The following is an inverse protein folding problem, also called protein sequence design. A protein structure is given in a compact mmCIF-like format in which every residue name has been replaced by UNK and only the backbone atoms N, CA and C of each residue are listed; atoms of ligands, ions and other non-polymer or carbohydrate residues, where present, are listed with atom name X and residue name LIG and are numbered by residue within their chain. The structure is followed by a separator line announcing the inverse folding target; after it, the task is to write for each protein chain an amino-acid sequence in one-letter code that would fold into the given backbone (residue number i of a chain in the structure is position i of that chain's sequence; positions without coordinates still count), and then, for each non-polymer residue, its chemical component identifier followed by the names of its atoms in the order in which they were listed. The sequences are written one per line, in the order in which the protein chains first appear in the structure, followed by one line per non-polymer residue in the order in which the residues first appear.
data_IF_174938196872
#
_entry.id   IF_174938196872
#
_cell.length_a   1.000
_cell.length_b   1.000
_cell.length_c   1.000
_cell.angle_alpha   90.00
_cell.angle_beta   90.00
_cell.angle_gamma   90.00
#
_symmetry.space_group_name_H-M   'P 1'
#
loop_
_entity.id
_entity.type
_entity.pdbx_description
1 polymer ?
#
# COMPACT_ATOMS: atom_id res chain seq x y z
N UNK A 1 -26.72 10.69 -23.86
CA UNK A 1 -25.43 10.44 -24.09
C UNK A 1 -25.26 9.62 -23.17
N UNK A 2 -24.60 8.35 -23.07
CA UNK A 2 -24.31 7.39 -22.25
C UNK A 2 -22.99 7.95 -21.36
N UNK A 3 -22.56 7.57 -20.38
CA UNK A 3 -21.09 7.59 -19.60
C UNK A 3 -20.47 7.27 -20.47
N UNK A 4 -19.24 6.95 -20.19
CA UNK A 4 -17.97 5.80 -20.98
C UNK A 4 -17.43 5.52 -19.17
N UNK A 5 -17.57 3.97 -19.73
CA UNK A 5 -16.78 3.20 -18.49
C UNK A 5 -15.28 3.56 -18.55
N UNK A 6 -14.92 3.25 -17.24
CA UNK A 6 -13.78 3.32 -16.73
C UNK A 6 -12.97 2.02 -16.24
N UNK A 7 -12.72 1.22 -17.44
CA UNK A 7 -12.17 -0.84 -17.37
C UNK A 7 -11.30 -0.10 -15.98
N UNK A 8 -11.61 -0.25 -15.10
CA UNK A 8 -10.69 -0.56 -13.68
C UNK A 8 -9.85 -1.99 -13.78
N UNK A 9 -10.22 -2.62 -14.57
CA UNK A 9 -9.58 -3.72 -14.79
C UNK A 9 -8.48 -3.90 -15.51
N UNK A 10 -9.19 -3.22 -16.95
CA UNK A 10 -7.68 -3.40 -17.67
C UNK A 10 -6.65 -2.95 -17.36
N UNK A 11 -7.09 -1.36 -17.06
CA UNK A 11 -5.70 -0.26 -15.98
C UNK A 11 -5.07 -0.83 -15.31
N UNK A 12 -5.53 -1.73 -14.29
CA UNK A 12 -4.90 -2.33 -13.06
C UNK A 12 -3.85 -3.58 -13.86
N UNK A 13 -4.44 -4.04 -14.96
CA UNK A 13 -3.68 -4.99 -15.84
C UNK A 13 -2.10 -4.41 -16.42
N UNK A 14 -3.03 -3.18 -17.06
CA UNK A 14 -1.35 -2.61 -17.54
C UNK A 14 -0.54 -2.12 -16.38
N UNK A 15 -0.86 -1.55 -15.58
CA UNK A 15 -0.26 -1.33 -14.25
C UNK A 15 0.53 -2.13 -13.99
N UNK A 16 -0.06 -3.68 -13.35
CA UNK A 16 0.84 -4.59 -13.36
C UNK A 16 1.77 -5.21 -14.03
N UNK A 17 1.80 -5.15 -15.98
CA UNK A 17 2.53 -5.27 -16.58
C UNK A 17 3.72 -4.38 -16.16
N UNK A 18 3.97 -3.20 -16.47
CA UNK A 18 4.61 -1.91 -16.23
C UNK A 18 5.70 -2.42 -14.94
N UNK A 19 4.78 -2.42 -13.70
CA UNK A 19 5.05 -3.14 -12.07
C UNK A 19 6.16 -4.26 -12.47
N UNK A 20 5.79 -5.20 -13.49
CA UNK A 20 6.12 -6.51 -13.59
C UNK A 20 7.85 -5.94 -13.84
N UNK A 21 7.60 -5.26 -15.90
CA UNK A 21 9.09 -4.41 -15.94
C UNK A 21 10.16 -4.13 -15.16
N UNK A 22 9.40 -2.99 -14.22
CA UNK A 22 10.70 -2.52 -13.47
C UNK A 22 11.12 -3.61 -12.75
N UNK A 23 10.51 -4.19 -11.64
CA UNK A 23 10.61 -5.13 -11.30
C UNK A 23 11.95 -5.91 -11.74
N UNK A 24 11.72 -7.00 -12.87
CA UNK A 24 12.63 -7.31 -13.53
C UNK A 24 13.97 -6.95 -13.95
N UNK A 25 13.98 -5.73 -13.94
CA UNK A 25 14.92 -4.41 -13.97
C UNK A 25 15.87 -4.38 -12.99
N UNK A 26 14.94 -4.11 -11.87
CA UNK A 26 15.49 -4.44 -10.21
C UNK A 26 16.24 -5.06 -9.66
N UNK A 27 16.09 -6.65 -10.19
CA UNK A 27 16.16 -7.72 -9.86
C UNK A 27 17.77 -8.07 -10.80
N UNK A 28 17.78 -7.68 -11.96
CA UNK A 28 18.83 -7.88 -12.66
C UNK A 28 19.93 -7.00 -12.32
N UNK A 29 19.80 -5.62 -12.00
CA UNK A 29 20.55 -4.98 -10.76
C UNK A 29 20.78 -5.10 -9.59
N UNK A 30 20.60 -6.64 -9.25
CA UNK A 30 20.86 -7.13 -7.58
C UNK A 30 19.51 -6.73 -6.69
N UNK A 31 18.72 -6.36 -7.15
CA UNK A 31 17.69 -5.77 -5.98
C UNK A 31 16.50 -6.45 -5.80
N UNK A 32 16.14 -7.25 -5.19
CA UNK A 32 14.82 -7.57 -5.23
C UNK A 32 13.55 -7.41 -4.48
N UNK A 33 12.89 -6.61 -4.90
CA UNK A 33 11.54 -5.57 -4.25
C UNK A 33 11.06 -6.55 -3.63
N UNK A 34 10.83 -6.38 -1.95
CA UNK A 34 10.09 -7.22 -0.83
C UNK A 34 9.00 -6.53 -0.21
N UNK A 35 7.99 -6.89 -0.16
CA UNK A 35 6.73 -6.29 0.66
C UNK A 35 6.38 -7.08 1.91
N UNK A 36 6.57 -6.37 2.78
CA UNK A 36 6.38 -7.36 4.13
C UNK A 36 4.81 -6.95 4.46
N UNK A 37 3.94 -7.92 4.79
CA UNK A 37 2.36 -7.62 5.06
C UNK A 37 2.09 -8.14 6.43
N UNK A 38 1.77 -7.77 7.48
CA UNK A 38 1.30 -8.06 8.57
C UNK A 38 -0.32 -8.31 8.65
N UNK A 39 -1.29 -9.25 9.05
CA UNK A 39 -1.93 -9.32 9.69
C UNK A 39 -2.67 -9.98 10.74
N UNK A 40 -3.17 -9.13 11.80
CA UNK A 40 -4.02 -9.30 13.11
C UNK A 40 -4.74 -9.95 13.10
N UNK A 41 -5.16 -11.04 13.38
CA UNK A 41 -6.14 -11.86 13.90
C UNK A 41 -6.96 -12.18 12.48
N UNK A 42 -8.16 -12.52 12.65
CA UNK A 42 -9.07 -13.53 11.57
C UNK A 42 -10.15 -12.91 10.74
N UNK A 43 -10.34 -11.45 10.86
CA UNK A 43 -11.63 -11.06 9.87
C UNK A 43 -11.03 -11.29 8.53
N UNK A 44 -12.40 -12.13 8.31
CA UNK A 44 -12.99 -12.61 6.87
C UNK A 44 -12.41 -11.96 5.57
N UNK A 45 -13.05 -10.40 5.43
CA UNK A 45 -12.18 -9.36 4.63
C UNK A 45 -10.76 -9.25 4.43
N UNK A 46 -10.37 -8.80 5.62
CA UNK A 46 -8.60 -8.47 5.35
C UNK A 46 -8.15 -9.93 5.26
N UNK A 47 -8.71 -10.93 5.35
CA UNK A 47 -8.05 -12.51 4.51
C UNK A 47 -7.75 -12.31 3.39
N UNK A 48 -9.07 -11.36 3.03
CA UNK A 48 -9.06 -11.98 1.33
C UNK A 48 -8.40 -10.51 0.81
N UNK A 49 -8.57 -9.52 1.54
CA UNK A 49 -7.25 -8.25 0.49
C UNK A 49 -6.12 -8.20 1.26
N UNK A 50 -5.51 -9.27 1.80
CA UNK A 50 -4.01 -9.84 2.18
C UNK A 50 -3.74 -10.54 0.96
N UNK A 51 -4.75 -11.88 0.59
CA UNK A 51 -4.43 -12.85 -0.21
C UNK A 51 -4.58 -12.16 -1.65
N UNK A 52 -4.98 -11.02 -1.75
CA UNK A 52 -4.90 -10.41 -3.19
C UNK A 52 -3.82 -9.55 -3.40
N UNK A 53 -3.30 -8.75 -2.72
CA UNK A 53 -2.10 -8.11 -2.09
C UNK A 53 -1.09 -8.88 -2.47
N UNK A 54 -0.93 -10.17 -2.13
CA UNK A 54 0.31 -11.39 -1.91
C UNK A 54 -0.10 -11.91 -3.53
N UNK A 55 -1.02 -12.25 -4.03
CA UNK A 55 -0.91 -12.48 -5.70
C UNK A 55 -0.66 -11.26 -6.82
N UNK A 56 -1.24 -10.49 -6.54
CA UNK A 56 -0.79 -9.40 -6.82
C UNK A 56 1.19 -9.10 -6.75
N UNK A 57 1.37 -9.28 -5.98
CA UNK A 57 3.13 -9.34 -5.47
C UNK A 57 3.84 -10.45 -6.27
N UNK A 58 2.86 -11.64 -6.42
CA UNK A 58 3.39 -12.54 -6.94
C UNK A 58 3.62 -12.86 -8.22
N UNK A 59 2.20 -12.09 -8.91
CA UNK A 59 2.14 -11.64 -10.49
C UNK A 59 3.13 -10.67 -10.74
N UNK A 60 3.91 -10.11 -9.99
CA UNK A 60 4.30 -8.74 -11.24
C UNK A 60 6.01 -9.33 -10.24
N UNK A 61 6.38 -10.57 -10.00
CA UNK A 61 7.80 -11.10 -9.17
C UNK A 61 8.10 -10.51 -8.30
N UNK A 62 7.36 -10.03 -7.53
CA UNK A 62 8.48 -9.43 -5.76
C UNK A 62 8.46 -10.27 -5.34
N UNK A 63 8.81 -10.33 -3.98
CA UNK A 63 9.08 -10.97 -2.76
C UNK A 63 7.84 -10.26 -2.07
N UNK A 64 7.83 -11.02 -1.47
CA UNK A 64 6.33 -10.97 -0.30
C UNK A 64 6.32 -11.31 1.04
N UNK A 65 6.67 -11.12 2.27
CA UNK A 65 6.74 -12.00 3.39
C UNK A 65 5.11 -11.40 4.31
N UNK A 66 4.38 -12.79 4.35
CA UNK A 66 3.14 -13.24 5.01
C UNK A 66 3.34 -12.81 6.14
N UNK A 67 3.03 -12.36 7.47
CA UNK A 67 3.07 -12.30 8.68
C UNK A 67 2.17 -12.88 9.24
N UNK A 68 0.70 -13.65 9.92
CA UNK A 68 0.05 -13.70 10.72
C UNK A 68 0.22 -13.92 12.25
N UNK A 69 -0.76 -12.79 12.99
CA UNK A 69 -0.46 -12.80 14.57
C UNK A 69 -1.71 -12.96 14.48
N UNK A 70 -2.19 -13.85 15.79
CA UNK A 70 -3.44 -13.96 16.59
C UNK A 70 -4.18 -13.05 16.96
N UNK A 71 -5.42 -13.11 17.26
CA UNK A 71 -6.00 -11.59 17.43
C UNK A 71 -5.73 -11.25 19.37
N UNK A 72 -5.03 -12.16 19.41
CA UNK A 72 -5.06 -11.75 21.22
C UNK A 72 -2.97 -11.24 21.03
N UNK A 73 -2.49 -11.66 19.89
CA UNK A 73 -0.96 -10.29 19.62
C UNK A 73 -0.90 -9.09 20.81
N UNK A 74 -0.08 -9.17 21.35
CA UNK A 74 0.71 -7.98 21.83
C UNK A 74 0.81 -7.03 20.94
N UNK A 75 -0.10 -5.61 21.38
CA UNK A 75 1.37 -4.32 21.00
C UNK A 75 2.56 -4.83 20.65
N UNK A 76 3.45 -4.88 22.00
CA UNK A 76 5.03 -5.04 22.01
C UNK A 76 5.31 -5.63 20.82
N UNK A 77 4.53 -7.24 20.66
CA UNK A 77 4.91 -8.25 20.01
C UNK A 77 4.89 -7.76 17.89
N UNK A 78 4.20 -6.72 18.17
CA UNK A 78 3.19 -6.21 16.58
C UNK A 78 4.93 -5.47 16.39
N UNK A 79 5.22 -4.05 17.22
CA UNK A 79 6.28 -3.23 17.33
C UNK A 79 7.66 -3.93 17.38
N UNK A 80 8.03 -4.93 17.91
CA UNK A 80 9.02 -5.60 17.42
C UNK A 80 9.20 -6.54 16.41
N UNK A 81 8.39 -6.61 15.54
CA UNK A 81 8.07 -7.29 14.46
C UNK A 81 8.45 -6.03 13.48
N UNK A 82 7.75 -4.81 13.49
CA UNK A 82 7.99 -3.76 12.89
C UNK A 82 9.47 -3.37 12.53
N UNK A 83 9.65 -3.52 13.81
CA UNK A 83 11.25 -2.80 14.35
C UNK A 83 12.26 -3.51 13.22
N UNK A 84 12.60 -4.83 13.59
CA UNK A 84 12.98 -6.29 12.74
C UNK A 84 12.97 -5.69 11.04
N UNK A 85 11.31 -5.37 10.57
CA UNK A 85 11.21 -5.48 9.59
C UNK A 85 11.93 -3.43 8.79
N UNK A 86 11.87 -2.63 9.63
CA UNK A 86 12.44 -1.24 9.62
C UNK A 86 14.07 -1.49 9.08
N UNK A 87 14.60 -2.20 10.33
CA UNK A 87 15.89 -2.05 10.13
C UNK A 87 16.89 -2.90 9.09
N UNK A 88 16.01 -4.20 8.74
CA UNK A 88 15.97 -5.14 7.29
C UNK A 88 16.04 -4.21 5.86
N UNK A 89 17.23 -4.52 5.68
CA UNK A 89 17.48 -3.49 4.29
C UNK A 89 17.42 -4.38 3.08
N UNK A 90 16.52 -5.79 3.19
CA UNK A 90 16.08 -6.76 2.38
C UNK A 90 14.64 -6.18 2.45
N UNK A 91 13.90 -6.15 3.29
CA UNK A 91 12.35 -5.15 3.24
C UNK A 91 12.52 -3.66 2.82
N UNK A 92 11.43 -3.65 1.74
CA UNK A 92 11.32 -1.96 0.91
C UNK A 92 9.89 -1.75 1.32
N UNK A 93 8.90 -2.22 1.65
CA UNK A 93 7.85 -2.03 1.63
C UNK A 93 7.39 -2.82 2.98
N UNK A 94 6.51 -1.86 3.89
CA UNK A 94 5.58 -2.61 5.32
C UNK A 94 4.34 -2.47 4.88
N UNK A 95 3.52 -2.89 5.05
CA UNK A 95 2.15 -3.03 4.79
C UNK A 95 1.68 -3.66 6.72
N UNK A 96 0.51 -3.09 7.53
CA UNK A 96 -0.20 -3.82 8.47
C UNK A 96 -1.72 -3.23 8.02
N UNK A 97 -2.44 -4.84 7.94
CA UNK A 97 -3.94 -4.78 7.45
C UNK A 97 -4.54 -4.40 8.55
N UNK A 98 -5.64 -3.34 8.27
CA UNK A 98 -6.54 -2.64 9.08
C UNK A 98 -8.25 -3.44 8.98
N UNK A 99 -8.69 -3.56 10.20
CA UNK A 99 -8.60 -2.97 11.26
C UNK A 99 -7.49 -3.86 12.42
N UNK A 100 -7.19 -3.25 12.99
CA UNK A 100 -6.33 -4.01 14.68
C UNK A 100 -7.42 -4.40 15.26
N UNK A 101 -7.18 -5.45 16.65
CA UNK A 101 -7.60 -5.70 17.31
C UNK A 101 -7.77 -4.72 18.23
N UNK A 102 -9.23 -4.41 19.26
CA UNK A 102 -9.13 -3.56 19.65
C UNK A 102 -8.33 -2.61 21.04
N UNK A 103 -7.29 -3.67 21.35
CA UNK A 103 -6.53 -3.57 22.28
C UNK A 103 -5.33 -3.30 22.13
N UNK A 104 -5.25 -2.74 20.47
CA UNK A 104 -3.38 -2.58 20.11
C UNK A 104 -3.97 -1.01 19.72
N UNK A 105 -3.22 -0.25 19.54
CA UNK A 105 -3.65 1.08 19.01
C UNK A 105 -3.07 1.69 17.74
N UNK A 106 -3.85 1.34 16.44
CA UNK A 106 -3.58 1.45 15.19
C UNK A 106 -2.54 2.79 14.52
N UNK A 107 -2.62 4.21 15.78
CA UNK A 107 -2.08 5.31 15.23
C UNK A 107 -0.53 5.06 15.96
N UNK A 108 -0.50 3.88 16.91
CA UNK A 108 1.37 3.63 17.42
C UNK A 108 1.74 2.39 16.56
N UNK A 109 0.81 1.69 15.90
CA UNK A 109 1.58 0.84 15.00
C UNK A 109 2.03 1.52 13.43
N UNK A 110 1.18 2.54 12.73
CA UNK A 110 1.54 3.34 11.81
C UNK A 110 2.51 4.47 12.42
N UNK A 111 2.69 4.84 13.02
CA UNK A 111 3.97 5.72 13.63
C UNK A 111 5.08 5.30 13.54
N UNK A 112 5.32 3.85 13.75
CA UNK A 112 6.53 2.68 13.80
C UNK A 112 6.89 2.51 12.45
N UNK A 113 6.15 2.31 11.92
CA UNK A 113 6.61 2.44 10.15
C UNK A 113 7.52 3.25 10.01
N UNK A 114 8.86 2.98 9.05
CA UNK A 114 9.57 3.96 8.87
C UNK A 114 8.67 5.09 7.77
N UNK A 115 8.61 6.09 7.40
CA UNK A 115 7.91 6.72 6.64
C UNK A 115 8.78 6.33 5.35
N UNK A 116 9.53 6.03 5.17
CA UNK A 116 10.24 5.81 3.36
C UNK A 116 9.76 3.86 3.24
N UNK A 117 9.51 3.26 4.30
CA UNK A 117 8.76 1.65 4.28
C UNK A 117 7.28 1.83 4.20
N UNK A 118 6.66 2.95 4.67
CA UNK A 118 5.01 3.41 4.22
C UNK A 118 4.75 3.33 3.50
N UNK A 119 4.42 1.97 2.74
CA UNK A 119 3.60 1.79 1.49
C UNK A 119 2.19 1.79 1.40
N UNK A 120 1.74 1.78 2.30
CA UNK A 120 0.01 2.89 2.42
C UNK A 120 -0.30 3.75 2.42
N UNK A 121 1.17 4.74 2.84
CA UNK A 121 1.28 6.04 3.27
C UNK A 121 0.47 6.86 4.13
N UNK A 122 0.24 6.28 5.54
CA UNK A 122 -0.82 6.58 6.47
C UNK A 122 0.60 7.28 7.80
N UNK A 123 1.54 6.69 7.67
CA UNK A 123 2.55 7.23 8.55
C UNK A 123 2.35 9.26 8.69
N UNK A 124 1.98 10.00 9.74
CA UNK A 124 2.12 11.24 9.42
C UNK A 124 3.17 12.04 8.65
N UNK A 125 4.32 11.66 8.75
CA UNK A 125 5.45 12.21 7.80
C UNK A 125 4.87 12.27 6.13
N UNK A 126 4.32 10.82 5.60
CA UNK A 126 3.85 11.07 4.52
C UNK A 126 2.71 11.78 4.01
N UNK A 127 1.51 11.85 5.57
CA UNK A 127 0.30 12.23 5.29
C UNK A 127 0.66 14.50 4.87
N UNK A 128 1.82 14.76 5.59
CA UNK A 128 2.35 15.59 5.83
C UNK A 128 3.28 16.35 4.49
N UNK A 129 3.99 15.55 3.96
CA UNK A 129 4.49 15.62 2.65
C UNK A 129 3.39 15.56 1.40
N UNK A 130 2.87 14.27 1.09
CA UNK A 130 1.75 14.62 0.15
C UNK A 130 0.88 15.48 0.43
N UNK A 131 0.42 16.56 1.44
CA UNK A 131 -0.98 17.58 1.81
C UNK A 131 0.42 18.93 1.53
N UNK A 132 2.26 18.43 1.55
CA UNK A 132 2.63 19.85 1.25
C UNK A 132 3.18 19.69 -0.99
N UNK A 133 2.55 18.40 -1.39
CA UNK A 133 3.05 18.40 -2.74
C UNK A 133 4.35 18.08 -2.84
N UNK A 134 5.15 17.15 -2.11
CA UNK A 134 6.14 16.57 -2.27
C UNK A 134 6.00 15.21 -3.35
N UNK A 135 6.78 14.84 -4.28
CA UNK A 135 6.49 14.00 -5.37
C UNK A 135 7.39 12.75 -4.42
N UNK A 136 8.11 12.85 -3.74
CA UNK A 136 8.36 11.00 -3.22
C UNK A 136 7.55 10.57 -1.81
N UNK A 137 6.48 11.36 -1.42
CA UNK A 137 5.87 10.71 -0.73
C UNK A 137 4.97 9.62 -0.94
N UNK A 138 4.74 8.42 0.04
CA UNK A 138 3.74 7.55 -0.46
C UNK A 138 2.05 8.35 -0.30
N UNK A 139 1.83 7.70 -0.79
CA UNK A 139 0.09 7.65 -1.20
C UNK A 139 -0.37 6.84 -0.75
N UNK A 140 -1.94 6.96 -0.28
CA UNK A 140 -2.49 5.98 -0.26
C UNK A 140 -3.11 5.70 -1.37
N UNK A 141 -3.20 3.84 -1.63
CA UNK A 141 -3.74 4.07 -2.46
C UNK A 141 -4.59 3.59 -3.56
N UNK A 142 -5.99 4.04 -2.79
CA UNK A 142 -6.92 4.28 -3.66
C UNK A 142 -7.65 5.74 -4.00
N UNK A 143 -6.98 6.97 -3.26
CA UNK A 143 -6.82 7.82 -4.09
C UNK A 143 -5.73 7.97 -5.39
N UNK A 144 -4.43 7.32 -4.73
CA UNK A 144 -3.85 7.36 -6.00
C UNK A 144 -4.27 6.42 -7.06
N UNK A 145 -5.00 5.49 -6.86
CA UNK A 145 -5.78 4.70 -8.24
C UNK A 145 -7.13 5.81 -8.45
N UNK A 146 -7.33 6.39 -7.98
CA UNK A 146 -8.69 7.59 -8.76
C UNK A 146 -7.35 8.46 -10.00
N UNK A 147 -6.15 8.62 -9.26
CA UNK A 147 -5.66 9.99 -10.33
C UNK A 147 -5.42 8.48 -11.22
N UNK A 148 -5.00 7.70 -11.51
CA UNK A 148 -4.35 6.70 -12.71
C UNK A 148 -5.23 6.55 -13.33
N UNK A 149 -6.67 6.53 -13.32
CA UNK A 149 -8.08 6.33 -13.59
C UNK A 149 -8.00 7.22 -14.18
N UNK A 150 -7.96 8.67 -14.17
CA UNK A 150 -8.15 9.90 -14.73
C UNK A 150 -7.09 10.06 -15.83
N UNK A 151 -5.86 10.24 -15.42
CA UNK A 151 -4.68 10.04 -16.46
C UNK A 151 -5.05 8.99 -17.60
N UNK A 152 -5.46 7.66 -17.07
CA UNK A 152 -5.72 6.66 -18.18
C UNK A 152 -6.59 7.31 -18.96
N UNK A 153 -7.78 7.95 -18.97
CA UNK A 153 -8.61 8.14 -20.00
C UNK A 153 -8.45 9.50 -20.72
N UNK A 154 -7.10 10.11 -20.36
CA UNK A 154 -6.89 11.58 -21.00
C UNK A 154 -7.37 12.75 -20.22
N UNK A 155 -7.77 12.39 -18.70
CA UNK A 155 -9.07 13.71 -18.25
C UNK A 155 -7.84 14.02 -17.24
N UNK A 156 -7.91 15.66 -17.47
CA UNK A 156 -7.13 16.33 -16.98
C UNK A 156 -8.03 17.61 -15.70
N UNK A 157 -7.88 17.13 -14.31
CA UNK A 157 -8.43 18.17 -13.23
C UNK A 157 -8.04 19.66 -12.86
N UNK A 158 -7.27 19.75 -13.54
CA UNK A 158 -6.39 20.74 -13.15
C UNK A 158 -7.40 22.38 -13.43
N UNK A 159 -7.56 23.05 -12.92
CA UNK A 159 -8.92 24.30 -13.12
C UNK A 159 -10.44 23.60 -12.43
N UNK A 160 -10.33 22.43 -13.21
CA UNK A 160 -12.19 21.67 -12.70
C UNK A 160 -12.42 22.25 -11.11
N UNK A 161 -13.87 21.99 -10.92
CA UNK A 161 -14.40 22.19 -9.64
C UNK A 161 -14.58 20.77 -8.94
N UNK A 162 -14.31 19.94 -8.77
CA UNK A 162 -14.06 18.36 -8.21
C UNK A 162 -14.96 18.62 -6.52
N UNK A 163 -15.80 17.46 -6.02
CA UNK A 163 -16.44 17.58 -5.30
C UNK A 163 -15.97 16.05 -4.50
N UNK A 164 -15.17 16.03 -3.72
CA UNK A 164 -15.34 15.14 -2.60
C UNK A 164 -15.99 14.39 -1.46
N UNK A 165 -16.80 13.28 -1.43
CA UNK A 165 -18.19 13.01 -0.76
C UNK A 165 -17.85 12.20 0.11
N UNK A 166 -16.69 12.37 1.19
CA UNK A 166 -16.55 11.66 2.33
C UNK A 166 -15.02 12.48 2.48
N UNK A 167 -14.55 12.25 3.87
CA UNK A 167 -13.08 12.73 4.86
C UNK A 167 -12.58 11.81 5.58
N UNK A 168 -12.69 10.99 5.45
CA UNK A 168 -11.87 9.12 6.10
C UNK A 168 -10.51 9.65 6.11
#
# INVERSE_FOLDING_TARGET
MSAQLIDGKAIAAEVRQSVRLRVDDLKQSGVEPCLAVMLVGENPASRVYVGMKQRAADEVGMKAIDRRLPADASEAEILDILDDWNTDRGVHGILVQLPLPDHVNERTVMERILPEKDVDGFHPINVGRMTSGDPDAFRPCTPAGIQVMLEHIGFDPAGQHAVIVGRS
#
